data_IF_825472741135
#
_entry.id   IF_825472741135
#
_cell.length_a   1.000
_cell.length_b   1.000
_cell.length_c   1.000
_cell.angle_alpha   90.00
_cell.angle_beta   90.00
_cell.angle_gamma   90.00
#
_symmetry.space_group_name_H-M   'P 1'
#
loop_
_entity.id
_entity.type
_entity.pdbx_description
1 polymer ?
#
# COMPACT_ATOMS: atom_id res chain seq x y z
N UNK A 1 35.12 -24.70 30.21
CA UNK A 1 34.07 -23.99 29.78
C UNK A 1 32.59 -24.46 29.89
N UNK A 2 31.39 -23.41 30.08
CA UNK A 2 30.56 -24.01 29.93
C UNK A 2 29.85 -24.40 28.71
N UNK A 3 29.25 -25.59 28.12
CA UNK A 3 28.47 -26.14 26.60
C UNK A 3 27.38 -25.21 26.44
N UNK A 4 28.18 -24.43 25.76
CA UNK A 4 27.23 -23.87 24.88
C UNK A 4 25.94 -24.34 23.53
N UNK A 5 24.85 -23.91 23.78
CA UNK A 5 24.51 -24.50 22.59
C UNK A 5 24.20 -24.55 21.29
N UNK A 6 24.75 -25.24 20.57
CA UNK A 6 24.37 -25.61 18.92
C UNK A 6 23.84 -24.71 17.98
N UNK A 7 24.03 -24.23 17.35
CA UNK A 7 23.01 -23.65 15.95
C UNK A 7 21.80 -24.24 15.58
N UNK A 8 22.24 -25.90 15.34
CA UNK A 8 21.13 -26.90 14.51
C UNK A 8 20.41 -27.18 15.99
N UNK A 9 20.70 -27.13 17.37
CA UNK A 9 19.42 -27.20 18.53
C UNK A 9 18.63 -26.01 18.91
N UNK A 10 19.58 -24.48 18.44
CA UNK A 10 18.81 -23.10 18.58
C UNK A 10 17.93 -23.28 17.33
N UNK A 11 17.99 -23.68 15.64
CA UNK A 11 17.20 -23.90 15.00
C UNK A 11 15.72 -25.01 15.21
N UNK A 12 15.85 -26.07 15.51
CA UNK A 12 15.46 -27.07 16.33
C UNK A 12 14.18 -26.91 17.38
N UNK A 13 15.03 -25.89 18.55
CA UNK A 13 13.84 -25.19 19.75
C UNK A 13 13.15 -24.16 19.05
N UNK A 14 13.54 -23.45 18.09
CA UNK A 14 12.81 -22.23 17.25
C UNK A 14 11.82 -23.06 16.31
N UNK A 15 11.98 -24.02 15.83
CA UNK A 15 10.98 -24.69 14.89
C UNK A 15 10.12 -25.12 15.94
N UNK A 16 10.20 -25.96 16.81
CA UNK A 16 9.31 -26.45 17.50
C UNK A 16 8.57 -25.43 18.57
N UNK A 17 9.20 -24.42 19.24
CA UNK A 17 7.88 -23.46 19.65
C UNK A 17 7.25 -22.87 18.50
N UNK A 18 7.75 -22.58 17.52
CA UNK A 18 6.94 -21.65 15.95
C UNK A 18 5.81 -22.99 15.68
N UNK A 19 5.88 -23.96 16.11
CA UNK A 19 5.12 -25.08 15.92
C UNK A 19 3.71 -25.22 16.93
N UNK A 20 4.40 -25.37 18.28
CA UNK A 20 3.26 -24.94 19.23
C UNK A 20 2.26 -23.78 19.36
N UNK A 21 3.29 -22.74 19.27
CA UNK A 21 2.22 -21.39 18.53
C UNK A 21 1.33 -21.38 17.29
N UNK A 22 1.46 -22.83 16.09
CA UNK A 22 0.81 -22.42 15.32
C UNK A 22 -0.33 -22.33 14.82
N UNK A 23 -1.44 -22.89 15.73
CA UNK A 23 -2.82 -22.09 16.00
C UNK A 23 -2.60 -20.80 16.06
N UNK A 24 -2.05 -20.20 16.97
CA UNK A 24 -2.08 -18.88 17.38
C UNK A 24 -1.81 -17.47 16.16
N UNK A 25 -0.48 -17.83 15.29
CA UNK A 25 0.07 -17.68 14.49
C UNK A 25 -0.92 -17.75 13.37
N UNK A 26 -1.69 -18.62 12.78
CA UNK A 26 -2.62 -18.58 12.47
C UNK A 26 -4.12 -18.14 12.65
N UNK A 27 -4.40 -18.05 13.62
CA UNK A 27 -5.27 -17.22 14.16
C UNK A 27 -5.06 -15.87 13.98
N UNK A 28 -4.25 -15.43 13.97
CA UNK A 28 -3.35 -13.81 14.18
C UNK A 28 -3.28 -13.56 12.91
N UNK A 29 -2.66 -14.32 11.89
CA UNK A 29 -3.20 -13.76 10.28
C UNK A 29 -4.06 -13.64 9.70
N UNK A 30 -5.19 -15.08 10.62
CA UNK A 30 -7.02 -15.31 9.62
C UNK A 30 -7.55 -13.74 10.36
N UNK A 31 -7.11 -13.29 11.46
CA UNK A 31 -8.29 -12.42 11.86
C UNK A 31 -8.28 -11.10 11.10
N UNK A 32 -6.84 -11.17 10.28
CA UNK A 32 -6.93 -9.48 9.77
C UNK A 32 -8.44 -9.53 8.90
N UNK A 33 -8.42 -8.45 8.71
CA UNK A 33 -9.61 -7.79 7.87
C UNK A 33 -9.63 -6.27 7.61
N UNK A 34 -10.90 -6.06 6.91
CA UNK A 34 -10.48 -4.61 6.48
C UNK A 34 -11.55 -4.06 5.60
N UNK A 35 -12.45 -3.09 5.76
CA UNK A 35 -13.40 -2.35 4.91
C UNK A 35 -12.81 -2.25 3.46
N UNK A 36 -11.69 -1.66 3.22
CA UNK A 36 -11.00 -0.80 2.21
C UNK A 36 -10.02 -1.87 1.83
N UNK A 37 -10.00 -2.43 0.68
CA UNK A 37 -9.13 -3.47 0.16
C UNK A 37 -8.11 -2.78 -0.69
N UNK A 38 -7.22 -3.63 -1.18
CA UNK A 38 -6.14 -3.25 -2.13
C UNK A 38 -5.89 -4.18 -2.61
N UNK A 39 -5.92 -4.60 -3.51
CA UNK A 39 -5.66 -5.59 -5.02
C UNK A 39 -4.35 -5.03 -5.63
N UNK A 40 -3.08 -5.71 -5.66
CA UNK A 40 -1.75 -4.86 -6.18
C UNK A 40 -1.61 -6.29 -7.44
N UNK A 41 -1.21 -6.01 -8.22
CA UNK A 41 -0.59 -7.51 -9.22
C UNK A 41 0.63 -6.97 -9.87
N UNK A 42 1.63 -7.53 -9.90
CA UNK A 42 3.03 -6.99 -10.35
C UNK A 42 3.60 -8.77 -11.04
N UNK A 43 4.40 -8.14 -11.98
CA UNK A 43 5.57 -9.44 -12.51
C UNK A 43 6.60 -8.85 -12.12
N UNK A 44 7.01 -7.49 -11.47
CA UNK A 44 8.59 -7.28 -11.35
C UNK A 44 9.11 -7.87 -10.14
N UNK A 45 8.22 -8.62 -8.85
CA UNK A 45 9.06 -9.58 -8.09
C UNK A 45 9.08 -10.75 -8.65
N UNK A 46 8.42 -11.45 -9.60
CA UNK A 46 8.16 -13.04 -10.11
C UNK A 46 9.88 -12.83 -10.99
N UNK A 47 10.03 -11.52 -11.56
CA UNK A 47 11.24 -11.99 -12.45
C UNK A 47 12.55 -11.93 -11.80
N UNK A 48 12.58 -11.67 -10.44
CA UNK A 48 13.54 -11.66 -9.35
C UNK A 48 13.64 -12.69 -8.91
N UNK A 49 12.59 -13.81 -8.96
CA UNK A 49 13.10 -15.27 -8.31
C UNK A 49 14.08 -15.83 -8.80
N UNK A 50 15.37 -16.88 -7.76
CA UNK A 50 16.29 -17.59 -8.28
C UNK A 50 15.91 -18.63 -7.98
N UNK A 51 16.85 -19.59 -8.14
CA UNK A 51 17.32 -20.79 -8.14
C UNK A 51 15.88 -22.16 -8.16
N UNK A 52 15.20 -22.62 -7.45
CA UNK A 52 14.17 -23.70 -7.54
C UNK A 52 12.77 -23.01 -7.68
N UNK A 53 12.71 -21.33 -7.55
CA UNK A 53 11.51 -20.58 -7.48
C UNK A 53 11.39 -19.70 -8.93
N UNK A 54 12.44 -20.02 -9.70
CA UNK A 54 12.66 -19.31 -10.94
C UNK A 54 11.64 -19.53 -12.28
N UNK A 55 10.82 -19.31 -12.63
CA UNK A 55 9.76 -19.19 -13.61
C UNK A 55 8.50 -19.86 -13.09
N UNK A 56 8.43 -20.63 -11.90
CA UNK A 56 7.18 -21.49 -10.68
C UNK A 56 6.35 -20.00 -11.45
N UNK A 57 6.48 -18.95 -11.45
CA UNK A 57 4.80 -17.74 -11.41
C UNK A 57 5.22 -16.96 -12.70
N UNK A 58 4.18 -16.35 -12.57
CA UNK A 58 4.06 -15.14 -13.86
C UNK A 58 3.95 -13.81 -13.21
N UNK A 59 3.05 -14.11 -12.17
CA UNK A 59 2.68 -12.90 -10.84
C UNK A 59 2.51 -12.70 -9.88
N UNK A 60 2.68 -12.08 -9.19
CA UNK A 60 2.25 -11.93 -7.75
C UNK A 60 1.18 -11.06 -7.02
N UNK A 61 0.22 -11.30 -6.83
CA UNK A 61 -0.74 -10.70 -6.32
C UNK A 61 -0.87 -10.43 -4.28
N UNK A 62 -1.00 -9.22 -3.92
CA UNK A 62 -0.94 -8.80 -2.62
C UNK A 62 -2.33 -8.19 -2.51
N UNK A 63 -3.22 -8.68 -1.57
CA UNK A 63 -4.54 -8.09 -0.88
C UNK A 63 -3.98 -7.34 0.51
N UNK A 64 -4.08 -5.96 0.63
CA UNK A 64 -4.01 -5.15 2.06
C UNK A 64 -4.81 -4.77 2.35
N UNK A 65 -5.04 -4.37 3.37
CA UNK A 65 -6.17 -3.16 3.94
C UNK A 65 -6.02 -2.17 4.10
N UNK A 66 -6.68 -1.14 4.87
CA UNK A 66 -6.80 0.20 5.09
C UNK A 66 -5.93 0.61 6.41
N UNK A 67 -5.56 -0.20 7.06
CA UNK A 67 -4.57 -0.09 8.30
C UNK A 67 -3.17 -0.85 7.71
N UNK A 68 -2.85 -0.95 6.36
CA UNK A 68 -1.43 -1.23 5.97
C UNK A 68 -1.07 -3.01 6.25
N UNK A 69 -2.06 -3.23 6.73
CA UNK A 69 -1.75 -5.25 7.17
C UNK A 69 -2.55 -5.94 5.71
N UNK A 70 -0.58 -6.64 5.60
CA UNK A 70 -1.10 -7.80 4.53
C UNK A 70 -1.82 -8.74 4.74
N UNK A 71 -3.26 -8.75 3.91
CA UNK A 71 -4.65 -10.26 4.20
C UNK A 71 -3.75 -11.37 3.63
N UNK A 72 -3.70 -10.63 2.22
CA UNK A 72 -3.31 -12.39 1.25
C UNK A 72 -1.93 -11.87 0.07
N UNK A 73 -1.06 -12.89 0.05
CA UNK A 73 -0.45 -12.74 -1.12
C UNK A 73 -0.02 -13.93 -1.99
N UNK A 74 -0.26 -14.04 -3.21
CA UNK A 74 0.04 -15.22 -3.63
C UNK A 74 0.81 -15.27 -4.97
N UNK A 75 1.33 -16.11 -5.72
CA UNK A 75 2.38 -16.28 -6.82
C UNK A 75 1.02 -17.05 -7.81
N UNK A 76 1.18 -16.62 -8.88
CA UNK A 76 0.06 -17.36 -9.73
C UNK A 76 0.48 -17.13 -10.96
N UNK A 77 -0.24 -18.30 -12.34
CA UNK A 77 0.56 -18.21 -13.49
C UNK A 77 -0.12 -16.71 -14.46
N UNK A 78 -1.10 -16.31 -14.18
CA UNK A 78 -1.90 -15.35 -14.47
C UNK A 78 -2.63 -14.41 -13.62
N UNK A 79 -2.43 -12.97 -14.12
CA UNK A 79 -3.73 -12.04 -13.53
C UNK A 79 -5.23 -12.71 -14.33
N UNK A 80 -6.31 -11.85 -13.24
CA UNK A 80 -7.84 -11.78 -13.81
C UNK A 80 -7.91 -13.49 -12.93
N UNK A 81 -8.53 -14.02 -13.89
CA UNK A 81 -9.31 -15.64 -13.27
C UNK A 81 -8.34 -16.25 -13.09
N UNK A 82 -6.98 -16.16 -13.01
CA UNK A 82 -5.92 -16.92 -12.20
C UNK A 82 -6.03 -16.54 -10.64
N UNK A 83 -6.73 -15.23 -10.25
CA UNK A 83 -6.83 -15.08 -9.01
C UNK A 83 -8.53 -15.75 -8.48
N UNK A 84 -9.13 -16.50 -8.99
CA UNK A 84 -10.61 -16.59 -8.61
C UNK A 84 -9.99 -17.65 -7.25
N UNK A 85 -9.28 -18.63 -7.29
CA UNK A 85 -9.73 -19.18 -5.92
C UNK A 85 -9.02 -18.67 -4.59
N UNK A 86 -7.97 -17.62 -5.00
CA UNK A 86 -7.47 -16.52 -4.24
C UNK A 86 -8.96 -15.69 -3.35
N UNK A 87 -9.31 -15.02 -4.64
CA UNK A 87 -10.79 -14.76 -3.60
C UNK A 87 -11.73 -15.37 -3.66
N UNK A 88 -12.09 -16.38 -4.04
CA UNK A 88 -13.07 -16.99 -3.14
C UNK A 88 -12.52 -17.44 -1.78
N UNK A 89 -11.26 -17.94 -1.46
CA UNK A 89 -11.01 -18.45 -0.67
C UNK A 89 -10.82 -16.90 0.60
N UNK A 90 -10.39 -15.94 0.54
CA UNK A 90 -10.83 -14.64 0.72
C UNK A 90 -12.39 -14.35 1.36
N UNK A 91 -13.17 -14.37 0.40
CA UNK A 91 -14.95 -14.27 0.89
C UNK A 91 -14.93 -15.42 1.94
N UNK A 92 -14.64 -16.59 1.66
CA UNK A 92 -15.15 -17.60 2.60
C UNK A 92 -14.39 -17.50 3.83
N UNK A 93 -13.03 -16.76 4.01
CA UNK A 93 -12.52 -16.54 5.18
C UNK A 93 -13.45 -15.53 5.81
N UNK A 94 -14.02 -14.53 5.33
CA UNK A 94 -14.60 -13.30 6.06
C UNK A 94 -15.75 -13.46 6.52
N UNK A 95 -16.44 -14.39 5.91
CA UNK A 95 -17.89 -15.09 6.25
C UNK A 95 -17.51 -16.22 7.14
N UNK A 96 -15.93 -16.78 6.86
CA UNK A 96 -15.93 -17.81 8.51
C UNK A 96 -15.45 -16.94 9.77
N UNK A 97 -15.06 -16.25 9.69
CA UNK A 97 -14.56 -15.39 10.81
C UNK A 97 -15.96 -13.98 10.86
N UNK A 98 -17.03 -14.55 10.58
CA UNK A 98 -18.35 -13.31 10.63
C UNK A 98 -17.38 -11.83 10.36
N UNK A 99 -16.79 -11.78 9.65
CA UNK A 99 -16.59 -10.02 9.32
C UNK A 99 -17.26 -9.20 8.45
N UNK A 100 -17.44 -8.40 8.26
CA UNK A 100 -18.44 -7.73 7.23
C UNK A 100 -17.81 -7.64 6.16
N UNK A 101 -18.52 -7.74 4.62
CA UNK A 101 -17.70 -7.90 3.33
C UNK A 101 -16.68 -6.43 3.67
N UNK A 102 -15.82 -6.37 2.86
CA UNK A 102 -15.21 -5.18 2.29
C UNK A 102 -16.36 -4.02 1.67
N UNK A 103 -16.30 -3.07 1.72
CA UNK A 103 -17.04 -2.16 0.71
C UNK A 103 -16.32 -2.11 -0.59
N UNK A 104 -15.02 -1.50 -0.17
CA UNK A 104 -14.36 -1.18 -1.36
C UNK A 104 -13.04 -1.80 -2.03
N UNK A 105 -13.05 -2.15 -2.83
CA UNK A 105 -11.76 -2.67 -3.39
C UNK A 105 -10.95 -2.06 -4.48
N UNK A 106 -9.83 -1.33 -3.99
CA UNK A 106 -8.91 -0.64 -5.08
C UNK A 106 -8.00 -1.55 -5.86
N UNK A 107 -7.50 -1.35 -7.03
CA UNK A 107 -7.27 -2.32 -8.52
C UNK A 107 -6.72 -1.29 -9.03
N UNK A 108 -5.24 -2.06 -9.86
CA UNK A 108 -4.52 -1.61 -11.05
C UNK A 108 -5.00 -1.48 -12.44
N UNK A 109 -6.16 -2.01 -12.76
CA UNK A 109 -7.12 -2.20 -13.41
C UNK A 109 -8.29 -2.69 -13.52
N UNK A 110 -8.97 -2.58 -14.46
CA UNK A 110 -10.29 -3.92 -14.17
C UNK A 110 -11.14 -3.27 -13.37
N UNK A 111 -11.15 -2.12 -12.84
CA UNK A 111 -12.00 -1.25 -11.89
C UNK A 111 -13.51 -1.07 -11.92
N UNK A 112 -13.94 -0.89 -13.68
CA UNK A 112 -14.62 -0.28 -14.49
C UNK A 112 -15.73 -1.51 -14.38
N UNK A 113 -17.26 -1.18 -14.44
CA UNK A 113 -18.62 -2.01 -14.84
C UNK A 113 -18.33 -3.19 -15.49
N UNK A 114 -18.76 -4.29 -15.30
CA UNK A 114 -18.47 -5.91 -15.88
C UNK A 114 -17.55 -6.39 -16.06
N UNK A 115 -16.16 -5.88 -15.08
CA UNK A 115 -14.86 -6.25 -15.29
C UNK A 115 -14.73 -7.61 -15.04
N UNK A 116 -13.54 -8.54 -14.94
CA UNK A 116 -13.62 -9.99 -14.38
C UNK A 116 -13.08 -9.72 -12.87
N UNK A 117 -12.86 -8.72 -12.59
CA UNK A 117 -12.99 -8.54 -10.91
C UNK A 117 -13.85 -8.41 -10.13
N UNK A 118 -15.31 -8.19 -11.00
CA UNK A 118 -16.24 -8.10 -10.49
C UNK A 118 -17.37 -9.40 -10.37
N UNK A 119 -16.82 -10.45 -11.32
CA UNK A 119 -17.13 -12.16 -11.25
C UNK A 119 -16.70 -12.67 -10.53
N UNK A 120 -15.10 -12.19 -9.88
CA UNK A 120 -14.28 -13.16 -9.48
C UNK A 120 -14.20 -13.12 -7.60
N UNK A 121 -14.85 -11.65 -7.43
CA UNK A 121 -15.12 -11.19 -6.13
C UNK A 121 -17.08 -11.52 -6.00
N UNK A 122 -17.31 -12.21 -6.70
CA UNK A 122 -18.95 -12.30 -7.23
C UNK A 122 -20.04 -12.56 -5.39
N UNK A 123 -18.70 -13.45 -4.67
CA UNK A 123 -19.58 -13.41 -3.27
C UNK A 123 -19.41 -12.46 -2.38
N UNK A 124 -19.41 -11.23 -2.90
CA UNK A 124 -19.54 -9.81 -1.81
C UNK A 124 -20.35 -9.18 -2.85
N UNK A 125 -21.69 -9.01 -3.18
CA UNK A 125 -22.47 -8.29 -4.03
C UNK A 125 -22.52 -6.71 -3.80
N UNK A 126 -21.92 -6.12 -3.02
CA UNK A 126 -21.86 -4.35 -2.52
C UNK A 126 -20.72 -4.02 -2.71
N UNK A 127 -19.86 -5.14 -3.29
CA UNK A 127 -18.13 -4.50 -3.37
C UNK A 127 -18.10 -3.30 -4.49
N UNK A 128 -17.50 -1.92 -3.87
CA UNK A 128 -17.58 -1.63 -5.20
C UNK A 128 -15.73 -1.21 -5.69
N UNK A 129 -15.72 -1.43 -6.83
CA UNK A 129 -14.62 -1.64 -7.11
C UNK A 129 -13.75 -0.05 -7.61
N UNK A 130 -12.50 -0.07 -7.25
CA UNK A 130 -12.25 1.44 -7.63
C UNK A 130 -10.91 1.54 -8.69
N UNK A 131 -10.29 2.45 -9.28
CA UNK A 131 -8.88 2.35 -10.00
C UNK A 131 -8.08 3.21 -8.17
N UNK A 132 -6.49 2.22 -8.34
CA UNK A 132 -6.18 2.80 -7.41
C UNK A 132 -5.45 4.29 -8.02
N UNK A 133 -4.96 5.24 -6.60
CA UNK A 133 -4.80 6.76 -6.67
C UNK A 133 -3.88 6.93 -7.73
N UNK A 134 -2.26 5.55 -8.11
CA UNK A 134 -1.85 5.98 -9.05
C UNK A 134 -2.01 5.79 -10.17
N UNK A 135 -2.51 4.23 -10.64
CA UNK A 135 -3.28 4.42 -12.19
C UNK A 135 -4.04 5.08 -12.63
N UNK A 136 -4.82 5.57 -11.71
CA UNK A 136 -5.54 6.96 -12.20
C UNK A 136 -4.93 8.17 -12.57
N UNK A 137 -3.49 8.98 -12.01
CA UNK A 137 -3.01 9.54 -12.30
C UNK A 137 -2.65 9.22 -13.54
N UNK A 138 -1.88 7.69 -14.05
CA UNK A 138 -1.13 7.67 -15.27
C UNK A 138 -2.61 7.61 -15.89
N UNK A 139 -3.49 7.14 -15.70
CA UNK A 139 -4.52 7.38 -17.05
C UNK A 139 -4.89 8.89 -17.24
N UNK A 140 -4.63 9.86 -16.46
CA UNK A 140 -5.41 10.78 -16.58
C UNK A 140 -3.82 11.33 -17.81
N UNK A 141 -2.88 11.19 -17.40
CA UNK A 141 -1.30 11.42 -17.87
C UNK A 141 -1.24 10.45 -19.46
N UNK A 142 -1.93 9.16 -19.69
CA UNK A 142 -2.05 9.05 -21.00
C UNK A 142 -2.68 9.89 -21.75
N UNK A 143 -3.93 10.76 -21.40
CA UNK A 143 -4.25 11.26 -22.30
C UNK A 143 -3.63 12.79 -22.62
N UNK A 144 -2.82 13.04 -22.14
CA UNK A 144 -1.76 14.18 -22.39
C UNK A 144 -0.54 14.37 -22.73
N UNK A 145 -0.06 13.13 -22.78
CA UNK A 145 1.47 12.20 -23.43
C UNK A 145 1.95 11.32 -22.84
N UNK A 146 2.86 10.76 -23.75
CA UNK A 146 3.42 9.66 -23.18
C UNK A 146 4.86 10.19 -21.79
N UNK A 147 5.36 9.35 -21.27
CA UNK A 147 6.60 9.41 -20.25
C UNK A 147 7.67 9.99 -20.83
N UNK A 148 7.65 9.85 -21.77
CA UNK A 148 8.98 10.36 -22.55
C UNK A 148 8.80 11.71 -22.98
N UNK A 149 7.47 12.42 -23.08
CA UNK A 149 7.47 13.84 -23.51
C UNK A 149 7.91 14.51 -22.07
N UNK A 150 8.70 15.99 -22.97
CA UNK A 150 9.39 17.04 -21.82
C UNK A 150 8.40 17.10 -20.96
N UNK A 151 7.01 17.63 -21.06
CA UNK A 151 6.13 17.87 -20.31
C UNK A 151 5.53 17.29 -19.18
N UNK A 152 5.74 15.61 -19.57
CA UNK A 152 5.40 14.83 -18.52
C UNK A 152 5.45 15.21 -16.67
N UNK A 153 6.48 15.56 -16.76
CA UNK A 153 7.01 15.68 -15.21
C UNK A 153 6.53 16.98 -15.06
N UNK A 154 6.32 18.21 -15.89
CA UNK A 154 5.46 19.52 -15.30
C UNK A 154 4.43 19.36 -15.28
N UNK A 155 3.56 18.12 -15.61
CA UNK A 155 2.01 17.91 -15.87
C UNK A 155 2.08 17.16 -14.53
N UNK A 156 2.72 15.87 -14.69
CA UNK A 156 2.87 15.15 -13.27
C UNK A 156 2.75 15.67 -11.93
N UNK A 157 3.99 16.91 -11.73
CA UNK A 157 3.97 17.27 -10.46
C UNK A 157 2.80 17.97 -10.04
N UNK A 158 2.11 18.94 -11.33
CA UNK A 158 0.70 19.52 -11.18
C UNK A 158 -0.69 18.49 -10.59
N UNK A 159 -0.82 17.64 -11.47
CA UNK A 159 -1.54 16.46 -10.78
C UNK A 159 -1.38 16.14 -9.50
N UNK A 160 -0.30 15.39 -8.66
CA UNK A 160 0.28 15.37 -7.83
C UNK A 160 -0.13 16.08 -6.69
N UNK A 161 0.03 17.79 -6.61
CA UNK A 161 -0.56 18.65 -6.34
C UNK A 161 -2.14 18.77 -5.44
N UNK A 162 -2.75 18.40 -6.93
CA UNK A 162 -3.89 18.35 -7.30
C UNK A 162 -4.38 17.29 -6.12
N UNK A 163 -3.98 16.26 -6.05
CA UNK A 163 -4.81 14.70 -5.12
C UNK A 163 -3.87 14.70 -4.14
N UNK A 164 -2.59 15.37 -4.04
CA UNK A 164 -2.13 14.92 -2.50
C UNK A 164 -1.47 16.23 -1.99
N UNK A 165 -1.71 16.42 -0.45
CA UNK A 165 -1.59 17.60 0.40
C UNK A 165 -0.63 16.90 1.33
N UNK A 166 0.79 17.41 2.03
CA UNK A 166 1.67 17.19 2.96
C UNK A 166 0.08 17.38 4.39
N UNK A 167 0.00 16.02 5.10
CA UNK A 167 -0.27 15.57 6.13
C UNK A 167 0.19 16.74 7.41
N UNK A 168 -0.84 17.49 7.63
CA UNK A 168 -1.00 18.63 8.80
C UNK A 168 -0.29 18.29 10.16
N UNK A 169 -0.48 17.10 10.59
CA UNK A 169 0.30 16.52 12.25
C UNK A 169 1.51 16.61 11.90
N UNK A 170 1.40 15.93 10.92
CA UNK A 170 3.42 15.63 10.41
C UNK A 170 4.11 17.17 10.17
N UNK A 171 3.69 18.25 9.48
CA UNK A 171 3.84 19.01 9.58
C UNK A 171 4.28 20.09 10.54
N UNK A 172 3.05 20.36 11.16
CA UNK A 172 3.43 20.60 12.76
C UNK A 172 4.62 20.41 13.70
N UNK A 173 4.44 18.60 13.73
CA UNK A 173 5.75 18.53 14.45
C UNK A 173 7.04 18.39 13.59
N UNK A 174 7.06 18.99 12.53
CA UNK A 174 8.43 19.33 11.74
C UNK A 174 8.70 20.52 12.22
N UNK A 175 7.84 21.35 11.85
CA UNK A 175 8.29 22.99 12.52
C UNK A 175 8.86 22.89 14.28
N UNK A 176 7.68 22.39 15.18
CA UNK A 176 8.32 22.21 16.19
C UNK A 176 9.61 21.89 16.54
N UNK A 177 10.07 20.66 15.99
CA UNK A 177 11.57 20.16 15.86
C UNK A 177 12.18 20.78 15.41
N UNK A 178 11.89 21.70 14.21
CA UNK A 178 13.16 22.71 13.52
C UNK A 178 13.35 23.92 14.15
N UNK A 179 11.75 24.60 14.80
CA UNK A 179 12.20 25.67 15.89
C UNK A 179 13.00 25.07 17.31
N UNK A 180 12.94 23.76 17.90
CA UNK A 180 14.00 23.53 18.53
C UNK A 180 15.32 23.36 18.57
N UNK A 181 15.34 23.01 17.33
CA UNK A 181 16.78 22.67 16.58
C UNK A 181 17.75 24.06 16.46
N UNK A 182 17.09 25.19 15.91
CA UNK A 182 17.51 26.16 15.87
C UNK A 182 17.63 27.03 17.47
N UNK A 183 16.79 26.73 18.19
CA UNK A 183 16.98 27.57 19.56
C UNK A 183 18.03 26.78 20.29
N UNK A 184 18.30 25.41 19.93
CA UNK A 184 19.16 24.86 20.64
C UNK A 184 20.82 25.45 19.88
N UNK A 185 21.05 26.15 18.70
CA UNK A 185 21.52 27.03 18.23
C UNK A 185 22.01 27.89 18.60
N UNK A 186 20.82 28.74 19.95
CA UNK A 186 21.03 30.32 20.43
C UNK A 186 20.39 31.20 19.13
N UNK A 187 19.53 30.66 18.18
CA UNK A 187 18.81 31.16 17.63
C UNK A 187 17.39 31.57 17.95
N UNK A 188 16.79 33.02 17.61
CA UNK A 188 15.71 33.40 17.91
C UNK A 188 14.96 33.41 17.53
N UNK A 189 14.35 32.03 16.21
CA UNK A 189 13.66 32.13 14.94
C UNK A 189 12.22 32.91 14.96
N UNK A 190 11.93 33.71 13.84
CA UNK A 190 10.25 33.83 13.60
C UNK A 190 9.69 32.39 13.34
N UNK A 191 8.11 32.00 13.29
CA UNK A 191 7.76 31.30 11.99
C UNK A 191 8.29 31.54 11.01
N UNK A 192 8.50 32.12 10.61
CA UNK A 192 8.90 31.72 8.84
C UNK A 192 10.23 32.10 8.70
N UNK A 193 11.17 32.21 9.51
CA UNK A 193 12.48 31.84 10.00
C UNK A 193 12.65 30.49 9.87
N UNK A 194 11.64 29.69 10.82
CA UNK A 194 11.68 28.30 10.86
C UNK A 194 11.09 27.49 9.54
N UNK A 195 9.73 27.82 9.09
CA UNK A 195 9.51 27.33 7.88
C UNK A 195 10.36 28.13 6.82
N UNK A 196 11.07 28.84 6.41
CA UNK A 196 12.36 28.73 5.31
C UNK A 196 13.41 27.99 5.71
N UNK A 197 13.57 27.55 6.67
CA UNK A 197 14.68 26.39 7.00
C UNK A 197 14.39 25.51 6.96
N UNK A 198 13.23 24.95 6.87
CA UNK A 198 12.73 23.56 6.37
C UNK A 198 13.24 23.10 4.93
N UNK A 199 14.01 22.25 4.91
CA UNK A 199 14.51 21.88 3.38
C UNK A 199 13.32 20.42 2.78
N UNK A 200 12.93 20.55 1.67
CA UNK A 200 12.49 19.41 1.00
C UNK A 200 12.65 18.17 0.96
N UNK A 201 13.88 18.26 1.89
CA UNK A 201 14.40 16.37 1.70
C UNK A 201 13.87 16.49 3.22
N UNK A 202 13.93 17.44 4.31
CA UNK A 202 13.16 16.97 5.74
C UNK A 202 11.82 16.64 5.44
N UNK A 203 11.21 17.54 4.24
CA UNK A 203 9.95 17.60 4.87
C UNK A 203 9.50 15.87 3.94
N UNK A 204 10.09 15.50 2.94
CA UNK A 204 9.52 13.86 2.18
C UNK A 204 10.73 13.11 3.23
N UNK A 205 11.56 13.08 4.09
CA UNK A 205 11.85 12.49 5.17
C UNK A 205 10.64 12.17 6.20
N UNK A 206 10.43 13.08 6.78
CA UNK A 206 9.51 13.32 7.67
C UNK A 206 8.01 13.64 7.85
N UNK A 207 7.32 14.35 6.94
CA UNK A 207 6.43 14.27 6.41
C UNK A 207 5.43 13.49 5.19
N UNK A 208 4.09 13.14 5.83
CA UNK A 208 3.78 12.01 4.82
C UNK A 208 2.72 12.80 3.86
N UNK A 209 2.73 12.78 2.36
CA UNK A 209 1.89 13.05 1.67
C UNK A 209 0.15 12.20 1.70
N UNK A 210 -0.70 13.14 1.78
CA UNK A 210 -2.15 12.05 2.14
C UNK A 210 -2.97 12.73 0.79
N UNK A 211 -4.13 11.67 0.67
CA UNK A 211 -5.00 12.13 -0.88
C UNK A 211 -5.66 13.63 -0.18
N UNK A 212 -6.48 14.24 -1.25
CA UNK A 212 -6.69 15.50 -0.51
C UNK A 212 -8.43 15.25 -0.09
N UNK A 213 -9.13 15.61 0.56
CA UNK A 213 -10.75 15.58 0.43
C UNK A 213 -11.26 15.65 -0.81
N UNK A 214 -12.67 14.60 -1.28
CA UNK A 214 -13.27 14.60 -2.54
C UNK A 214 -13.61 16.30 -2.90
N UNK A 215 -13.98 16.87 -2.18
CA UNK A 215 -14.38 18.47 -2.99
C UNK A 215 -13.22 19.08 -3.15
N UNK A 216 -12.35 19.34 -2.46
CA UNK A 216 -11.17 20.06 -2.63
C UNK A 216 -10.37 19.76 -3.93
N UNK A 217 -10.58 18.02 -4.22
CA UNK A 217 -9.89 17.35 -5.23
C UNK A 217 -10.43 17.92 -6.50
N UNK A 218 -12.48 17.82 -6.51
CA UNK A 218 -12.90 18.07 -8.15
C UNK A 218 -12.59 19.71 -8.28
N UNK A 219 -12.61 20.66 -7.29
CA UNK A 219 -12.01 21.82 -7.42
C UNK A 219 -10.48 22.06 -7.90
N UNK A 220 -9.90 21.61 -7.68
CA UNK A 220 -8.14 21.68 -8.20
C UNK A 220 -8.33 20.85 -9.06
N UNK A 221 -9.16 19.82 -9.52
CA UNK A 221 -9.03 19.37 -10.72
C UNK A 221 -9.79 19.93 -12.38
N UNK A 222 -10.82 20.74 -11.72
CA UNK A 222 -11.37 22.16 -12.77
C UNK A 222 -10.78 22.78 -12.72
N UNK A 223 -9.41 23.84 -12.15
CA UNK A 223 -9.11 24.59 -12.50
C UNK A 223 -7.67 24.26 -13.63
#
# INVERSE_FOLDING_TARGET
MPIVPKHRWLMQVYAQDVLSRLGEVKASITSLSGQVLKLDSTKKIVRKLAGSARSTAAWAANVGNEFGQVIMSVLTASEGWGLAKMAEGLVNRYKQANFAPPRVLYTDRDCCKNSHLHKIFGGWPNLCIRLDVWHFMRRIAVGCTTDSHPLYSGFMAQLSRCIFVWDQSDLQRLIEAKRAELEACHLHPSDDDVRKSITKKEMQLHCKRAVRPAAEMEVMLGQ
#
